data_IF_877895700806
#
_entry.id   IF_877895700806
#
_cell.length_a   1.000
_cell.length_b   1.000
_cell.length_c   1.000
_cell.angle_alpha   90.00
_cell.angle_beta   90.00
_cell.angle_gamma   90.00
#
_symmetry.space_group_name_H-M   'P 1'
#
loop_
_entity.id
_entity.type
_entity.pdbx_description
1 polymer ?
#
# COMPACT_ATOMS: atom_id res chain seq x y z
N UNK A 1 -66.01 -30.54 63.32
CA UNK A 1 -65.41 -29.89 63.30
C UNK A 1 -65.13 -29.12 61.98
N UNK A 2 -65.66 -28.60 61.95
CA UNK A 2 -66.24 -27.41 60.45
C UNK A 2 -64.79 -26.75 60.41
N UNK A 3 -63.48 -26.58 59.89
CA UNK A 3 -62.39 -25.54 59.55
C UNK A 3 -62.61 -24.28 58.97
N UNK A 4 -62.73 -22.99 59.95
CA UNK A 4 -63.44 -21.86 59.44
C UNK A 4 -62.74 -21.50 58.39
N UNK A 5 -63.71 -20.92 57.51
CA UNK A 5 -63.42 -21.33 55.93
C UNK A 5 -62.19 -19.60 55.95
N UNK A 6 -62.34 -19.08 56.68
CA UNK A 6 -61.48 -17.78 56.85
C UNK A 6 -59.88 -17.75 56.97
N UNK A 7 -59.68 -19.68 57.55
CA UNK A 7 -58.20 -19.61 57.74
C UNK A 7 -57.68 -20.15 56.43
N UNK A 8 -58.24 -20.63 55.16
CA UNK A 8 -58.40 -21.51 54.04
C UNK A 8 -57.76 -20.43 53.45
N UNK A 9 -58.70 -18.90 53.23
CA UNK A 9 -58.72 -18.26 52.81
C UNK A 9 -56.99 -17.36 53.22
N UNK A 10 -56.55 -17.17 54.20
CA UNK A 10 -55.81 -16.23 54.42
C UNK A 10 -54.38 -17.23 53.90
N UNK A 11 -54.47 -18.68 54.37
CA UNK A 11 -52.89 -19.25 53.74
C UNK A 11 -53.45 -19.41 52.15
N UNK A 12 -54.32 -19.67 51.72
CA UNK A 12 -54.29 -19.63 50.41
C UNK A 12 -53.60 -18.01 49.67
N UNK A 13 -53.84 -16.86 50.42
CA UNK A 13 -53.74 -16.02 49.79
C UNK A 13 -52.44 -15.45 50.28
N UNK A 14 -51.82 -16.05 51.02
CA UNK A 14 -50.23 -16.26 51.46
C UNK A 14 -49.69 -17.16 50.34
N UNK A 15 -49.80 -18.33 50.42
CA UNK A 15 -49.19 -18.83 48.94
C UNK A 15 -49.43 -18.38 47.87
N UNK A 16 -50.51 -17.39 47.33
CA UNK A 16 -50.14 -16.42 46.20
C UNK A 16 -49.67 -15.74 46.18
N UNK A 17 -49.32 -14.65 47.07
CA UNK A 17 -48.36 -14.12 47.10
C UNK A 17 -46.53 -14.17 47.50
N UNK A 18 -46.40 -15.94 47.91
CA UNK A 18 -45.11 -16.39 48.30
C UNK A 18 -44.64 -16.85 46.71
N UNK A 19 -45.84 -17.11 46.03
CA UNK A 19 -45.93 -17.92 44.63
C UNK A 19 -45.26 -16.76 43.55
N UNK A 20 -46.27 -15.48 43.77
CA UNK A 20 -45.78 -14.11 43.09
C UNK A 20 -44.60 -13.79 43.38
N UNK A 21 -44.27 -13.63 44.21
CA UNK A 21 -42.87 -13.04 45.09
C UNK A 21 -41.77 -13.90 43.93
N UNK A 22 -42.14 -14.85 44.24
CA UNK A 22 -40.72 -15.89 43.78
C UNK A 22 -41.03 -15.39 41.98
N UNK A 23 -42.14 -15.93 42.00
CA UNK A 23 -41.92 -15.58 40.03
C UNK A 23 -41.13 -14.24 39.56
N UNK A 24 -41.84 -12.97 40.55
CA UNK A 24 -41.51 -11.69 40.24
C UNK A 24 -39.92 -11.52 40.27
N UNK A 25 -38.90 -12.57 41.49
CA UNK A 25 -37.66 -12.72 41.63
C UNK A 25 -37.02 -13.36 40.37
N UNK A 26 -37.73 -14.96 40.08
CA UNK A 26 -37.48 -15.15 38.81
C UNK A 26 -37.11 -14.33 37.57
N UNK A 27 -38.42 -13.58 37.40
CA UNK A 27 -38.48 -12.61 36.02
C UNK A 27 -37.15 -11.98 35.87
N UNK A 28 -37.34 -11.08 37.33
CA UNK A 28 -36.00 -9.90 37.56
C UNK A 28 -34.51 -10.31 37.06
N UNK A 29 -34.21 -11.80 37.55
CA UNK A 29 -33.12 -12.45 37.76
C UNK A 29 -32.81 -12.55 36.39
N UNK A 30 -33.71 -12.88 35.37
CA UNK A 30 -33.88 -13.44 34.04
C UNK A 30 -33.53 -12.16 33.56
N UNK A 31 -34.16 -11.42 33.61
CA UNK A 31 -33.50 -9.98 32.74
C UNK A 31 -32.49 -9.43 33.15
N UNK A 32 -32.40 -9.98 34.42
CA UNK A 32 -30.69 -8.75 34.59
C UNK A 32 -29.18 -9.86 34.43
N UNK A 33 -29.38 -11.21 33.99
CA UNK A 33 -28.64 -11.88 33.60
C UNK A 33 -28.62 -11.81 31.51
N UNK A 34 -29.73 -11.99 31.28
CA UNK A 34 -30.41 -10.97 29.65
C UNK A 34 -29.44 -9.42 29.37
N UNK A 35 -29.43 -8.68 30.20
CA UNK A 35 -29.06 -7.48 29.87
C UNK A 35 -27.30 -7.34 30.19
N UNK A 36 -26.69 -8.62 31.50
CA UNK A 36 -25.58 -8.51 31.66
C UNK A 36 -24.67 -9.46 30.65
N UNK A 37 -25.09 -10.34 29.69
CA UNK A 37 -25.01 -11.05 28.70
C UNK A 37 -25.11 -9.84 27.47
N UNK A 38 -26.11 -9.45 26.86
CA UNK A 38 -26.34 -8.76 26.30
C UNK A 38 -25.43 -7.23 26.10
N UNK A 39 -24.90 -7.06 27.20
CA UNK A 39 -23.67 -5.82 27.49
C UNK A 39 -22.30 -6.47 27.54
N UNK A 40 -21.96 -7.64 27.42
CA UNK A 40 -20.55 -8.34 27.40
C UNK A 40 -20.42 -8.54 26.31
N UNK A 41 -21.30 -8.83 25.20
CA UNK A 41 -21.28 -8.81 24.03
C UNK A 41 -21.16 -7.72 23.14
N UNK A 42 -21.89 -6.65 23.42
CA UNK A 42 -21.88 -5.38 23.02
C UNK A 42 -20.57 -4.81 23.46
N UNK A 43 -19.87 -5.14 24.53
CA UNK A 43 -18.23 -4.82 25.32
C UNK A 43 -17.60 -5.68 24.06
N UNK A 44 -17.93 -6.65 24.24
CA UNK A 44 -17.07 -7.62 23.06
C UNK A 44 -16.91 -7.40 21.54
N UNK A 45 -17.90 -7.12 21.06
CA UNK A 45 -17.87 -6.81 19.44
C UNK A 45 -17.59 -5.15 19.45
N UNK A 46 -17.14 -4.12 20.20
CA UNK A 46 -17.07 -2.78 20.47
C UNK A 46 -15.57 -3.14 20.75
N UNK A 47 -14.83 -3.90 21.18
CA UNK A 47 -13.40 -4.02 21.72
C UNK A 47 -12.85 -5.21 20.26
N UNK A 48 -13.40 -5.58 19.60
CA UNK A 48 -13.43 -6.37 18.30
C UNK A 48 -12.87 -5.88 17.45
N UNK A 49 -14.14 -4.43 17.24
CA UNK A 49 -14.02 -3.15 15.97
C UNK A 49 -12.75 -2.46 16.36
N UNK A 50 -12.96 -1.83 17.33
CA UNK A 50 -11.41 -1.66 17.99
C UNK A 50 -10.06 -2.19 17.47
N UNK A 51 -10.25 -3.45 18.11
CA UNK A 51 -9.01 -4.25 17.34
C UNK A 51 -8.17 -3.88 15.43
N UNK A 52 -9.71 -4.36 14.83
CA UNK A 52 -9.93 -4.29 13.36
C UNK A 52 -9.44 -2.65 13.27
N UNK A 53 -9.97 -2.13 13.76
CA UNK A 53 -9.29 -0.65 13.49
C UNK A 53 -7.79 -0.08 13.22
N UNK A 54 -7.34 -1.27 14.37
CA UNK A 54 -5.76 -1.03 14.95
C UNK A 54 -5.10 -1.98 13.35
N UNK A 55 -5.63 -2.94 13.10
CA UNK A 55 -5.15 -3.69 11.63
C UNK A 55 -5.16 -2.67 10.58
N UNK A 56 -6.31 -1.45 10.22
CA UNK A 56 -6.93 -0.96 9.09
C UNK A 56 -5.60 0.32 8.78
N UNK A 57 -5.73 0.92 10.21
CA UNK A 57 -4.54 1.62 10.40
C UNK A 57 -2.95 1.22 10.38
N UNK A 58 -2.47 0.23 10.87
CA UNK A 58 -1.45 -0.63 10.22
C UNK A 58 -1.38 -0.37 8.42
N UNK A 59 -2.44 -1.42 7.99
CA UNK A 59 -2.24 -1.78 6.84
C UNK A 59 -2.28 -0.13 5.90
N UNK A 60 -3.06 0.76 6.40
CA UNK A 60 -2.58 2.42 5.85
C UNK A 60 -1.13 2.85 5.83
N UNK A 61 -0.64 2.32 6.60
CA UNK A 61 0.80 2.53 6.75
C UNK A 61 1.83 1.82 6.53
N UNK A 62 1.46 0.84 6.06
CA UNK A 62 2.71 -0.27 5.09
C UNK A 62 2.96 0.33 3.32
N UNK A 63 4.07 1.21 3.73
CA UNK A 63 4.24 1.75 2.29
C UNK A 63 5.00 0.61 1.38
N UNK A 64 5.33 0.52 -0.34
CA UNK A 64 5.34 -0.48 -1.10
C UNK A 64 6.66 -0.43 -0.68
N UNK A 65 7.45 -2.05 -0.44
CA UNK A 65 9.21 -2.37 -0.38
C UNK A 65 9.48 -3.36 -0.92
N UNK A 66 10.67 -3.71 -0.90
CA UNK A 66 10.86 -5.32 -0.95
C UNK A 66 11.02 -6.27 0.12
N UNK A 67 10.57 -5.95 1.02
CA UNK A 67 10.36 -6.79 2.66
C UNK A 67 9.50 -6.03 3.50
N UNK A 68 9.46 -6.32 4.96
CA UNK A 68 8.78 -5.70 5.73
C UNK A 68 10.00 -5.53 6.89
N UNK A 69 11.44 -5.31 6.48
CA UNK A 69 12.31 -5.34 7.26
C UNK A 69 12.12 -3.38 8.37
N UNK A 70 11.48 -2.50 7.62
CA UNK A 70 11.61 -1.24 7.83
C UNK A 70 10.32 -1.57 9.30
N UNK A 71 9.58 -1.98 9.19
CA UNK A 71 8.35 -2.14 10.29
C UNK A 71 8.91 -2.79 11.35
N UNK A 72 9.60 -3.71 11.09
CA UNK A 72 10.30 -4.42 11.77
C UNK A 72 11.07 -3.72 12.66
N UNK A 73 11.80 -2.80 12.19
CA UNK A 73 13.08 -2.13 12.84
C UNK A 73 12.20 -0.97 13.78
N UNK A 74 10.76 -0.59 14.17
CA UNK A 74 9.80 -0.15 14.60
C UNK A 74 10.23 0.02 15.89
N UNK A 75 10.32 1.14 16.68
CA UNK A 75 10.68 0.56 18.08
C UNK A 75 9.54 -0.16 18.91
N UNK A 76 10.13 -1.03 19.48
CA UNK A 76 9.27 -2.22 20.54
C UNK A 76 8.45 -3.14 19.63
N UNK A 77 8.74 -2.90 18.24
CA UNK A 77 7.82 -3.58 17.25
C UNK A 77 6.30 -3.04 17.14
N UNK A 78 6.08 -1.75 17.55
CA UNK A 78 4.86 -0.40 17.54
C UNK A 78 4.72 -0.32 16.54
N UNK A 79 3.78 0.25 15.87
CA UNK A 79 3.95 1.80 14.73
C UNK A 79 4.10 2.61 15.25
N UNK A 80 4.30 3.39 14.57
CA UNK A 80 4.71 4.82 14.59
C UNK A 80 3.59 6.08 15.59
N UNK A 81 2.42 5.66 15.51
CA UNK A 81 1.56 6.28 15.65
C UNK A 81 0.94 6.23 17.20
N UNK A 82 1.71 5.98 17.92
CA UNK A 82 1.47 6.25 19.43
C UNK A 82 0.90 4.63 19.75
N UNK A 83 1.17 4.27 21.14
CA UNK A 83 0.38 3.20 22.10
C UNK A 83 0.55 3.44 23.09
N UNK A 84 -0.92 3.09 23.55
CA UNK A 84 -2.17 3.21 22.61
C UNK A 84 -2.59 4.10 21.86
N UNK A 85 -3.35 4.14 20.44
CA UNK A 85 -4.24 4.93 20.12
C UNK A 85 -5.47 5.22 20.64
N UNK A 86 -6.08 6.30 20.94
CA UNK A 86 -7.16 6.63 21.61
C UNK A 86 -8.05 7.15 20.40
N UNK A 87 -9.36 6.24 20.33
CA UNK A 87 -10.43 6.49 19.48
C UNK A 87 -10.87 7.99 19.49
N UNK A 88 -11.84 8.81 18.84
CA UNK A 88 -12.49 9.82 18.91
C UNK A 88 -13.20 9.76 20.48
N UNK A 89 -14.14 8.79 20.49
CA UNK A 89 -14.75 8.63 21.77
C UNK A 89 -14.26 7.64 23.02
N UNK A 90 -13.76 8.17 23.66
CA UNK A 90 -12.65 7.67 24.95
C UNK A 90 -13.69 6.93 25.76
N UNK A 91 -12.73 5.71 26.59
CA UNK A 91 -11.93 5.22 26.37
C UNK A 91 -11.66 4.81 25.82
N UNK A 92 -12.22 3.99 24.24
CA UNK A 92 -11.69 3.19 23.48
C UNK A 92 -10.43 3.18 22.90
N UNK A 93 -9.36 2.59 23.22
CA UNK A 93 -7.99 2.08 22.57
C UNK A 93 -7.99 1.04 21.67
N UNK A 94 -6.91 0.48 20.86
CA UNK A 94 -6.07 0.40 20.61
C UNK A 94 -4.27 0.04 20.87
N UNK A 95 -3.76 -1.02 20.73
CA UNK A 95 -2.23 -1.36 20.27
C UNK A 95 -2.05 -2.33 19.64
N UNK A 96 -1.18 -2.48 18.60
CA UNK A 96 -0.57 -3.18 17.63
C UNK A 96 0.87 -3.09 17.87
N UNK A 97 0.94 -4.77 17.79
CA UNK A 97 2.23 -5.76 18.19
C UNK A 97 2.70 -6.34 16.48
N UNK A 98 4.24 -6.53 16.30
CA UNK A 98 4.31 -6.77 14.62
C UNK A 98 5.64 -7.62 15.07
N UNK A 99 5.74 -8.42 13.93
CA UNK A 99 6.34 -10.00 14.22
C UNK A 99 6.41 -10.95 12.99
N UNK A 100 8.37 -10.63 12.73
CA UNK A 100 8.63 -11.82 11.49
C UNK A 100 7.79 -13.21 11.84
N UNK A 101 7.29 -13.69 10.76
CA UNK A 101 7.33 -14.90 10.52
C UNK A 101 8.58 -15.55 9.10
N UNK A 102 9.52 -16.60 9.52
CA UNK A 102 10.38 -17.17 9.08
C UNK A 102 10.48 -17.23 7.44
N UNK A 103 9.43 -16.98 7.02
CA UNK A 103 8.99 -17.07 5.24
C UNK A 103 8.45 -15.43 4.53
N UNK A 104 9.05 -14.79 5.48
CA UNK A 104 9.06 -13.27 5.53
C UNK A 104 7.80 -12.48 5.47
N UNK A 105 7.07 -13.16 5.44
CA UNK A 105 5.57 -12.49 5.66
C UNK A 105 5.70 -11.77 7.71
N UNK A 106 4.73 -10.82 7.31
CA UNK A 106 4.87 -9.62 8.88
C UNK A 106 3.03 -10.45 9.53
N UNK A 107 3.64 -10.92 10.50
CA UNK A 107 2.07 -10.74 11.35
C UNK A 107 2.10 -9.63 12.33
N UNK A 108 0.84 -8.89 12.27
CA UNK A 108 0.30 -7.87 13.22
C UNK A 108 -0.85 -8.47 14.35
N UNK A 109 -0.41 -8.27 15.55
CA UNK A 109 -1.43 -8.18 16.70
C UNK A 109 -2.19 -7.52 16.94
N UNK A 110 -3.03 -6.68 16.80
CA UNK A 110 -4.01 -5.56 17.68
C UNK A 110 -4.60 -5.83 18.50
N UNK A 111 -5.00 -5.27 19.83
CA UNK A 111 -5.07 -5.74 21.25
C UNK A 111 -5.88 -4.05 20.93
N UNK A 112 -7.39 -4.57 21.25
CA UNK A 112 -8.57 -3.58 21.12
C UNK A 112 -9.26 -3.10 22.70
N UNK A 113 -9.69 -2.57 23.09
CA UNK A 113 -10.32 -2.21 24.51
C UNK A 113 -11.35 -1.18 24.21
N UNK A 114 -12.93 -1.67 24.47
CA UNK A 114 -13.65 -1.21 24.70
C UNK A 114 -14.05 0.11 25.78
N UNK A 115 -15.11 0.90 25.33
CA UNK A 115 -15.77 1.75 26.61
C UNK A 115 -15.57 1.11 27.84
N UNK A 116 -16.46 -0.08 27.91
CA UNK A 116 -16.46 -0.89 29.10
C UNK A 116 -15.11 -1.69 29.48
N UNK A 117 -14.52 -1.42 28.89
CA UNK A 117 -12.66 -2.24 29.76
C UNK A 117 -12.66 -3.86 28.88
N UNK A 118 -13.92 -4.48 28.11
CA UNK A 118 -13.99 -5.62 27.70
C UNK A 118 -12.76 -5.63 26.54
N UNK A 119 -11.60 -6.30 26.00
CA UNK A 119 -10.26 -6.59 25.65
C UNK A 119 -10.96 -7.21 24.48
N UNK A 120 -10.28 -7.05 23.18
CA UNK A 120 -9.73 -8.52 22.09
C UNK A 120 -9.01 -8.14 21.73
N UNK A 121 -8.54 -9.60 20.71
CA UNK A 121 -7.26 -9.32 20.13
C UNK A 121 -7.74 -9.88 18.59
N UNK A 122 -6.99 -9.59 17.90
CA UNK A 122 -7.03 -9.59 16.28
C UNK A 122 -5.41 -10.27 15.61
N UNK A 123 -5.52 -11.23 14.90
CA UNK A 123 -4.44 -11.52 14.69
C UNK A 123 -4.94 -11.07 12.99
N UNK A 124 -3.38 -10.68 12.20
CA UNK A 124 -3.67 -10.59 10.92
C UNK A 124 -2.27 -10.91 10.66
N UNK A 125 -2.09 -11.68 9.11
CA UNK A 125 -0.94 -11.66 8.22
C UNK A 125 -0.68 -10.97 7.06
N UNK A 126 0.04 -10.06 6.82
CA UNK A 126 0.53 -9.27 5.69
C UNK A 126 2.07 -10.31 5.06
N UNK A 127 1.58 -10.00 3.84
CA UNK A 127 2.67 -10.33 2.95
C UNK A 127 2.82 -9.47 1.28
N UNK A 128 4.21 -9.60 0.80
CA UNK A 128 4.09 -8.67 -0.26
C UNK A 128 3.69 -9.04 -1.24
N UNK A 129 3.39 -8.46 -2.30
CA UNK A 129 2.68 -9.21 -3.93
C UNK A 129 4.19 -10.30 -4.23
N UNK A 130 3.68 -11.04 -5.33
CA UNK A 130 4.67 -12.37 -5.29
C UNK A 130 5.60 -11.42 -7.14
N UNK A 131 5.00 -10.32 -7.22
CA UNK A 131 6.08 -9.92 -8.79
C UNK A 131 5.64 -7.93 -8.42
N UNK A 132 6.36 -7.98 -9.24
CA UNK A 132 6.54 -6.36 -9.22
C UNK A 132 5.74 -6.07 -10.46
N UNK A 133 4.81 -5.11 -10.09
CA UNK A 133 3.77 -4.47 -10.79
C UNK A 133 2.84 -3.28 -10.26
N UNK A 134 3.69 -2.13 -11.08
CA UNK A 134 3.43 -0.57 -10.53
C UNK A 134 2.24 -0.28 -11.24
N UNK A 135 1.02 0.33 -10.35
CA UNK A 135 0.12 0.81 -10.90
C UNK A 135 -0.49 1.71 -11.91
N UNK A 136 0.85 2.24 -12.49
CA UNK A 136 0.41 3.09 -14.01
C UNK A 136 1.34 2.67 -14.83
N UNK A 137 1.50 3.40 -16.35
CA UNK A 137 2.91 2.93 -16.97
C UNK A 137 3.86 3.85 -17.13
N UNK A 138 3.23 5.18 -16.43
CA UNK A 138 4.29 6.27 -15.99
C UNK A 138 3.63 6.40 -14.78
N UNK A 139 4.53 6.53 -13.64
CA UNK A 139 4.63 6.83 -12.32
C UNK A 139 5.48 8.04 -12.32
N UNK A 140 4.20 9.61 -11.65
CA UNK A 140 5.04 10.44 -11.48
C UNK A 140 4.97 10.30 -10.12
N UNK A 141 6.21 10.15 -9.61
CA UNK A 141 6.84 10.32 -8.08
C UNK A 141 6.57 11.94 -7.43
N UNK A 142 6.56 11.79 -5.93
CA UNK A 142 6.28 12.96 -5.59
C UNK A 142 7.64 13.98 -5.78
N UNK A 143 6.67 15.47 -6.30
CA UNK A 143 7.37 16.63 -6.73
C UNK A 143 7.61 16.81 -8.26
N UNK A 144 7.01 16.30 -8.99
CA UNK A 144 7.00 16.10 -10.45
C UNK A 144 6.33 17.32 -10.97
N UNK A 145 7.01 17.66 -11.58
CA UNK A 145 6.72 19.17 -12.49
C UNK A 145 6.46 19.14 -13.92
N UNK A 146 5.80 18.97 -14.97
CA UNK A 146 5.53 19.00 -15.80
C UNK A 146 6.35 20.57 -16.37
N UNK A 147 6.83 20.95 -17.19
CA UNK A 147 7.61 21.79 -17.49
C UNK A 147 7.19 22.42 -19.02
N UNK A 148 7.92 21.41 -19.98
CA UNK A 148 7.35 22.20 -21.12
C UNK A 148 7.21 20.29 -21.83
N UNK A 149 5.93 20.09 -22.00
CA UNK A 149 5.04 19.05 -22.72
C UNK A 149 4.69 19.09 -24.03
N UNK A 150 5.17 20.13 -25.03
CA UNK A 150 5.21 20.59 -26.70
C UNK A 150 4.88 19.66 -27.36
N UNK A 151 5.96 18.12 -27.14
CA UNK A 151 5.92 17.24 -27.75
C UNK A 151 4.93 16.71 -27.79
N UNK A 152 5.36 15.22 -28.52
CA UNK A 152 4.55 13.98 -28.31
C UNK A 152 4.43 12.98 -27.35
N UNK A 153 3.78 12.76 -26.51
CA UNK A 153 3.15 11.53 -25.54
C UNK A 153 2.56 10.53 -25.91
N UNK A 154 2.95 9.72 -26.50
CA UNK A 154 2.04 8.19 -26.32
C UNK A 154 2.15 7.28 -25.41
N UNK A 155 1.19 6.98 -24.27
CA UNK A 155 0.85 6.22 -23.28
C UNK A 155 -0.15 4.82 -23.58
N UNK A 156 1.09 3.95 -23.39
CA UNK A 156 -0.60 2.70 -23.88
C UNK A 156 -0.03 1.23 -22.47
N UNK A 157 -1.59 1.12 -22.38
CA UNK A 157 -1.23 -0.05 -21.92
C UNK A 157 -1.92 -1.32 -22.34
N UNK A 158 -0.93 -2.39 -22.98
CA UNK A 158 -0.98 -3.49 -23.79
C UNK A 158 -1.07 -4.61 -23.33
N UNK A 159 -1.81 -5.78 -23.09
CA UNK A 159 -3.21 -5.41 -22.98
C UNK A 159 -3.92 -4.74 -21.94
N UNK A 160 -5.09 -4.35 -21.88
CA UNK A 160 -5.78 -3.31 -20.40
C UNK A 160 -5.26 -4.45 -19.18
N UNK A 161 -4.54 -4.24 -18.74
CA UNK A 161 -3.93 -4.68 -17.71
C UNK A 161 -4.98 -4.27 -15.96
N UNK A 162 -5.53 -4.82 -15.89
CA UNK A 162 -6.70 -4.95 -14.70
C UNK A 162 -6.82 -2.90 -14.60
N UNK A 163 -6.70 -2.69 -13.63
CA UNK A 163 -6.67 -1.33 -13.04
C UNK A 163 -4.86 -0.56 -12.72
N UNK A 164 -4.30 -0.69 -13.92
CA UNK A 164 -3.03 -0.14 -14.28
C UNK A 164 -3.52 1.45 -15.18
N UNK A 165 -3.33 2.25 -14.79
CA UNK A 165 -3.71 3.55 -16.02
C UNK A 165 -2.57 3.72 -16.58
N UNK A 166 -2.63 4.54 -17.55
CA UNK A 166 -1.61 5.18 -18.54
C UNK A 166 -0.53 6.19 -17.77
N UNK A 167 -0.79 7.01 -16.92
CA UNK A 167 -0.60 7.58 -15.47
C UNK A 167 -0.99 7.81 -14.74
N UNK A 168 0.06 7.72 -13.61
CA UNK A 168 -0.26 7.77 -12.10
C UNK A 168 0.46 8.41 -11.49
N UNK A 169 0.30 9.43 -10.75
CA UNK A 169 0.70 10.11 -9.44
C UNK A 169 0.68 9.99 -8.25
N UNK A 170 2.00 9.39 -7.85
CA UNK A 170 1.73 9.45 -6.14
C UNK A 170 0.90 10.12 -5.59
N UNK A 171 1.01 11.50 -5.77
CA UNK A 171 -0.07 12.34 -5.01
C UNK A 171 -1.05 13.07 -5.45
N UNK A 172 -2.42 13.42 -5.08
CA UNK A 172 -3.07 14.18 -5.52
C UNK A 172 -3.27 15.61 -6.05
N UNK A 173 -2.37 15.80 -5.79
CA UNK A 173 -1.55 17.73 -6.06
C UNK A 173 -0.83 17.42 -7.59
N UNK A 174 -0.10 16.63 -7.78
CA UNK A 174 1.16 16.09 -8.61
C UNK A 174 -0.04 15.55 -9.93
N UNK A 175 -1.16 14.92 -9.42
CA UNK A 175 -1.69 14.46 -10.72
C UNK A 175 -3.09 15.38 -11.31
N UNK A 176 -2.78 16.42 -10.00
CA UNK A 176 -3.57 17.76 -10.53
C UNK A 176 -2.93 18.45 -11.68
N UNK A 177 -1.42 18.52 -10.95
CA UNK A 177 -0.52 19.66 -11.92
C UNK A 177 -0.87 18.37 -13.36
N UNK A 178 -0.03 17.36 -13.55
CA UNK A 178 -0.17 16.50 -14.96
C UNK A 178 -1.29 17.40 -15.54
N UNK A 179 -2.69 16.48 -15.14
CA UNK A 179 -4.21 16.83 -15.59
C UNK A 179 -4.26 18.34 -16.49
N UNK A 180 -3.79 19.23 -15.81
CA UNK A 180 -3.14 20.58 -16.68
C UNK A 180 -2.06 20.78 -17.44
N UNK A 181 -1.41 19.93 -17.91
CA UNK A 181 -0.42 19.86 -18.72
C UNK A 181 -0.43 19.02 -19.94
N UNK A 182 -0.86 17.71 -19.38
CA UNK A 182 -0.90 16.70 -20.51
C UNK A 182 -2.33 17.13 -21.40
N UNK A 183 -2.68 16.07 -22.73
CA UNK A 183 -3.74 16.28 -23.12
C UNK A 183 -4.84 15.68 -22.63
N UNK A 184 -6.52 16.31 -22.86
CA UNK A 184 -7.14 15.71 -22.06
C UNK A 184 -7.83 14.28 -22.24
N UNK A 185 -7.14 13.49 -22.80
CA UNK A 185 -7.30 12.07 -23.49
C UNK A 185 -6.26 11.32 -22.42
N UNK A 186 -5.56 12.08 -21.66
CA UNK A 186 -4.76 11.29 -21.02
C UNK A 186 -5.47 11.24 -19.42
N UNK A 187 -5.58 9.89 -19.18
CA UNK A 187 -5.87 9.25 -18.08
C UNK A 187 -5.03 9.37 -17.16
N UNK A 188 -4.97 10.29 -15.89
CA UNK A 188 -4.44 9.95 -14.68
C UNK A 188 -4.91 10.14 -13.50
N UNK A 189 -4.42 9.13 -13.02
CA UNK A 189 -4.82 8.59 -12.04
C UNK A 189 -3.84 8.87 -10.81
N UNK A 190 -4.70 9.34 -9.05
CA UNK A 190 -3.62 9.07 -8.29
C UNK A 190 -3.55 7.81 -7.84
N UNK A 191 -1.77 7.09 -8.00
CA UNK A 191 -2.26 6.06 -7.10
C UNK A 191 -1.41 5.40 -5.86
N UNK A 192 -0.99 6.53 -5.20
CA UNK A 192 -0.38 6.42 -3.75
C UNK A 192 1.11 6.13 -3.85
N UNK A 193 1.75 5.83 -2.96
CA UNK A 193 3.60 5.68 -2.95
C UNK A 193 3.46 4.72 -3.33
N UNK A 194 4.63 5.06 -4.57
CA UNK A 194 4.98 3.67 -5.41
C UNK A 194 6.47 2.74 -4.64
N UNK A 195 7.04 3.74 -3.40
CA UNK A 195 8.43 2.90 -3.30
C UNK A 195 9.11 3.06 -4.31
N UNK A 196 9.02 3.87 -5.28
CA UNK A 196 10.05 3.51 -6.64
C UNK A 196 12.07 4.07 -6.47
N UNK A 197 11.15 5.75 -5.52
CA UNK A 197 12.16 6.38 -5.08
C UNK A 197 13.30 5.66 -4.33
N UNK A 198 12.79 4.94 -3.05
CA UNK A 198 13.46 4.74 -2.32
C UNK A 198 14.18 3.13 -3.11
N UNK A 199 13.74 2.77 -3.98
CA UNK A 199 13.92 1.58 -4.63
C UNK A 199 15.29 2.36 -5.10
N UNK A 200 15.12 3.03 -6.17
CA UNK A 200 16.87 3.67 -6.68
C UNK A 200 17.40 3.96 -5.95
N UNK A 201 17.65 4.58 -4.61
CA UNK A 201 18.30 4.78 -3.52
C UNK A 201 19.28 3.62 -3.56
N UNK A 202 18.38 2.21 -3.08
CA UNK A 202 18.48 1.31 -2.35
C UNK A 202 19.44 0.82 -3.84
N UNK A 203 19.38 0.35 -5.04
CA UNK A 203 19.84 -0.45 -6.48
C UNK A 203 21.00 0.37 -6.70
N UNK A 204 21.21 1.23 -5.98
CA UNK A 204 23.11 1.76 -6.05
C UNK A 204 23.60 1.12 -5.65
N UNK A 205 24.71 1.38 -6.57
CA UNK A 205 25.51 0.10 -6.02
C UNK A 205 25.41 -1.35 -6.21
N UNK A 206 24.64 -1.93 -6.85
CA UNK A 206 24.25 -3.08 -7.56
C UNK A 206 24.08 -3.50 -8.92
N UNK A 207 24.28 -2.39 -9.53
CA UNK A 207 24.18 -2.40 -10.55
C UNK A 207 25.27 -3.22 -11.93
N UNK A 208 24.91 -3.97 -12.72
CA UNK A 208 26.04 -4.16 -13.60
C UNK A 208 26.38 -4.02 -14.27
N UNK A 209 25.90 -2.60 -14.76
CA UNK A 209 26.69 -1.63 -15.64
C UNK A 209 26.67 -0.20 -15.34
N UNK A 210 27.52 0.19 -15.59
CA UNK A 210 27.95 1.98 -14.96
C UNK A 210 28.26 2.37 -16.37
N UNK A 211 27.42 3.84 -16.90
CA UNK A 211 28.06 4.29 -17.72
C UNK A 211 28.13 5.65 -17.23
N UNK A 212 29.07 6.64 -18.14
CA UNK A 212 29.41 7.90 -17.24
C UNK A 212 29.69 8.15 -18.90
N UNK A 213 29.10 9.80 -18.73
CA UNK A 213 29.30 10.45 -19.75
C UNK A 213 28.27 10.36 -21.19
N UNK A 214 28.15 10.74 -22.02
CA UNK A 214 27.40 10.77 -23.36
C UNK A 214 27.14 9.57 -23.91
N UNK A 215 26.07 8.66 -23.94
CA UNK A 215 25.65 7.97 -24.53
C UNK A 215 25.42 7.90 -26.30
N UNK A 216 26.75 7.78 -27.07
CA UNK A 216 26.57 7.69 -28.69
C UNK A 216 26.16 6.18 -29.07
N UNK A 217 25.64 5.52 -28.33
CA UNK A 217 25.33 3.71 -28.68
C UNK A 217 25.95 2.99 -27.87
N UNK A 218 24.97 1.59 -28.36
CA UNK A 218 24.78 0.73 -27.56
C UNK A 218 23.79 -0.10 -27.13
N UNK A 219 23.94 -1.64 -26.62
CA UNK A 219 22.99 -2.33 -26.39
C UNK A 219 23.36 -2.74 -25.19
N UNK A 220 22.54 -3.27 -24.05
CA UNK A 220 23.01 -3.59 -22.62
C UNK A 220 21.47 -4.25 -22.18
N UNK A 221 22.11 -5.76 -21.82
CA UNK A 221 21.28 -6.90 -21.76
C UNK A 221 20.19 -7.49 -22.82
N UNK A 222 19.64 -8.71 -22.27
CA UNK A 222 18.87 -9.39 -23.27
C UNK A 222 17.76 -9.70 -22.49
N UNK A 223 16.51 -10.33 -23.37
CA UNK A 223 15.49 -11.01 -22.46
C UNK A 223 16.07 -12.40 -21.72
N UNK A 224 16.81 -12.62 -22.34
CA UNK A 224 17.25 -13.94 -20.89
C UNK A 224 18.31 -13.39 -20.24
N UNK A 225 18.67 -12.50 -20.48
CA UNK A 225 19.73 -12.07 -19.28
C UNK A 225 19.77 -10.45 -19.00
N UNK A 226 18.60 -10.36 -18.64
CA UNK A 226 18.41 -8.62 -18.17
C UNK A 226 19.49 -8.58 -17.33
N UNK A 227 19.92 -6.60 -17.24
CA UNK A 227 20.52 -6.29 -16.71
C UNK A 227 20.40 -5.03 -16.06
N UNK A 228 20.93 -4.95 -14.85
CA UNK A 228 20.49 -3.35 -14.39
C UNK A 228 21.79 -2.13 -14.81
N UNK A 229 21.22 -1.13 -15.49
CA UNK A 229 22.40 -0.73 -16.04
C UNK A 229 21.98 1.08 -15.41
N UNK A 230 23.31 1.43 -14.39
CA UNK A 230 23.36 2.85 -13.94
C UNK A 230 23.91 4.08 -14.76
N UNK A 231 23.50 4.95 -14.73
CA UNK A 231 23.66 6.26 -15.62
C UNK A 231 24.65 7.16 -14.38
N UNK A 232 25.75 7.04 -14.01
CA UNK A 232 26.47 7.82 -13.12
C UNK A 232 26.58 9.31 -13.45
N UNK A 233 26.13 10.45 -12.92
CA UNK A 233 25.91 11.73 -12.98
C UNK A 233 24.79 12.13 -14.48
N UNK A 234 25.47 13.03 -15.14
CA UNK A 234 24.19 13.47 -15.96
C UNK A 234 24.15 12.62 -17.32
N UNK A 235 22.94 12.18 -17.19
CA UNK A 235 23.07 10.75 -18.28
C UNK A 235 22.45 11.37 -19.68
N UNK A 236 23.15 11.74 -20.93
CA UNK A 236 22.97 12.43 -22.18
C UNK A 236 22.98 11.45 -22.99
N UNK A 237 21.94 10.89 -23.56
CA UNK A 237 21.81 10.10 -24.70
C UNK A 237 21.66 10.44 -26.13
N UNK A 238 23.04 10.65 -26.64
CA UNK A 238 22.78 11.53 -28.30
C UNK A 238 22.50 10.63 -29.41
N UNK A 239 23.03 9.18 -29.57
CA UNK A 239 23.01 8.11 -30.44
C UNK A 239 21.53 7.55 -30.03
N UNK A 240 21.81 6.03 -30.39
CA UNK A 240 20.99 5.17 -30.37
C UNK A 240 21.21 4.32 -29.29
N UNK A 241 20.67 3.89 -28.31
CA UNK A 241 20.52 2.86 -26.84
C UNK A 241 19.18 2.19 -26.98
N UNK A 242 19.97 1.02 -26.79
CA UNK A 242 18.30 -0.37 -25.76
C UNK A 242 19.14 -0.72 -24.48
N UNK A 243 17.99 -1.09 -23.60
CA UNK A 243 18.47 -1.47 -22.63
C UNK A 243 17.21 -2.29 -22.13
N UNK A 244 17.81 -3.74 -21.76
CA UNK A 244 16.95 -4.57 -21.54
C UNK A 244 16.76 -4.93 -19.70
N UNK A 245 16.12 -4.83 -18.50
CA UNK A 245 15.90 -4.36 -17.84
C UNK A 245 15.47 -3.43 -17.15
N UNK A 246 16.42 -2.58 -16.08
CA UNK A 246 16.65 -1.46 -15.59
C UNK A 246 17.59 -0.30 -15.70
N UNK A 247 16.68 0.68 -16.10
CA UNK A 247 17.90 1.63 -16.36
C UNK A 247 17.42 2.54 -15.20
N UNK A 248 18.81 3.21 -13.91
CA UNK A 248 19.12 3.85 -13.30
C UNK A 248 19.77 5.45 -13.53
N UNK A 249 18.64 6.61 -13.63
CA UNK A 249 19.71 7.86 -13.35
C UNK A 249 19.72 8.62 -12.54
N UNK A 250 21.01 8.92 -12.14
CA UNK A 250 21.68 9.30 -10.79
C UNK A 250 21.30 10.91 -11.32
N UNK A 251 20.66 11.57 -12.19
CA UNK A 251 20.83 12.55 -12.64
C UNK A 251 19.40 12.93 -13.54
N UNK A 252 19.54 14.09 -14.01
CA UNK A 252 18.04 14.33 -14.76
C UNK A 252 18.09 14.04 -15.93
N UNK A 253 17.99 12.79 -16.67
CA UNK A 253 18.30 11.99 -17.98
C UNK A 253 17.50 12.63 -18.84
N UNK A 254 18.76 12.98 -19.59
CA UNK A 254 18.28 13.85 -21.48
C UNK A 254 18.79 12.82 -22.47
N UNK A 255 17.66 13.16 -23.53
CA UNK A 255 17.52 12.20 -24.47
C UNK A 255 17.01 13.23 -25.61
N UNK A 256 18.30 13.24 -26.24
CA UNK A 256 18.55 13.85 -27.58
C UNK A 256 18.46 13.24 -29.11
N UNK A 257 18.92 12.00 -28.67
CA UNK A 257 19.11 10.58 -29.35
C UNK A 257 17.85 9.85 -29.47
N UNK A 258 18.25 8.36 -29.57
CA UNK A 258 17.11 7.19 -29.41
C UNK A 258 17.34 6.77 -27.98
N UNK A 259 17.09 6.70 -27.47
CA UNK A 259 16.97 5.22 -25.87
C UNK A 259 15.58 4.77 -26.15
N UNK A 260 15.54 3.45 -25.74
CA UNK A 260 14.71 2.31 -25.93
C UNK A 260 15.00 1.23 -24.71
N UNK A 261 13.89 0.88 -23.61
CA UNK A 261 13.91 0.22 -22.64
C UNK A 261 13.00 -0.56 -22.48
N UNK A 262 13.42 -1.70 -22.50
CA UNK A 262 12.85 -2.99 -22.24
C UNK A 262 12.48 -3.21 -21.24
N UNK A 263 11.99 -2.72 -20.00
CA UNK A 263 12.12 -3.16 -18.89
C UNK A 263 11.45 -1.47 -17.83
N UNK A 264 12.39 -1.61 -16.72
CA UNK A 264 11.78 -0.37 -15.88
C UNK A 264 12.88 1.07 -16.23
N UNK A 265 12.54 2.10 -16.30
CA UNK A 265 13.14 3.21 -16.32
C UNK A 265 13.34 3.63 -14.34
N UNK A 266 14.02 4.31 -14.26
CA UNK A 266 13.92 4.86 -12.80
C UNK A 266 14.82 5.97 -13.24
N UNK A 267 14.09 7.37 -13.05
CA UNK A 267 14.34 8.63 -12.87
C UNK A 267 13.95 9.68 -12.10
N UNK A 268 14.55 9.61 -10.62
CA UNK A 268 14.64 9.81 -9.81
C UNK A 268 14.42 11.73 -9.62
N UNK A 269 15.34 11.69 -10.65
CA UNK A 269 15.65 13.60 -10.90
C UNK A 269 15.24 14.31 -12.40
N UNK A 270 14.30 13.59 -12.66
CA UNK A 270 13.36 14.03 -13.83
C UNK A 270 14.04 13.48 -15.24
N UNK A 271 13.19 13.78 -16.41
CA UNK A 271 13.62 13.62 -17.78
C UNK A 271 13.37 14.65 -18.68
N UNK A 272 14.24 14.68 -19.48
CA UNK A 272 14.17 15.26 -20.35
C UNK A 272 14.22 14.82 -22.33
N UNK A 273 13.64 15.19 -22.71
CA UNK A 273 13.19 14.71 -24.16
C UNK A 273 13.42 15.35 -25.05
N UNK A 274 14.00 15.29 -26.23
CA UNK A 274 14.30 16.43 -27.26
C UNK A 274 14.35 15.26 -28.49
N UNK A 275 14.67 13.69 -28.55
CA UNK A 275 14.96 12.94 -29.16
C UNK A 275 13.56 11.44 -28.78
N UNK A 276 13.84 10.79 -29.04
CA UNK A 276 12.85 9.58 -28.84
C UNK A 276 13.13 8.98 -27.53
N UNK A 277 12.49 8.33 -26.44
CA UNK A 277 12.21 7.63 -25.50
C UNK A 277 10.95 7.04 -25.44
N UNK A 278 11.74 5.50 -25.70
CA UNK A 278 10.42 4.59 -25.60
C UNK A 278 10.83 3.32 -24.81
N UNK A 279 9.93 3.15 -23.90
CA UNK A 279 9.39 2.59 -22.60
C UNK A 279 8.35 1.52 -23.10
N UNK A 280 8.97 0.08 -22.96
CA UNK A 280 7.87 -0.95 -23.17
C UNK A 280 8.61 -1.71 -21.69
N UNK A 281 7.30 -1.42 -20.68
CA UNK A 281 7.34 -1.35 -19.52
C UNK A 281 6.58 -0.53 -18.56
N UNK A 282 7.61 0.11 -17.82
CA UNK A 282 6.63 1.08 -17.05
C UNK A 282 8.30 2.20 -16.71
N UNK A 283 7.51 3.29 -16.32
CA UNK A 283 8.77 4.76 -15.93
C UNK A 283 8.57 5.01 -15.16
N UNK A 284 9.97 5.36 -13.70
CA UNK A 284 9.00 6.37 -13.04
C UNK A 284 10.05 7.62 -13.04
N UNK A 285 9.41 9.15 -13.04
CA UNK A 285 9.93 9.91 -13.08
C UNK A 285 9.62 10.73 -11.82
N UNK A 286 10.55 11.81 -11.23
CA UNK A 286 10.41 12.39 -9.84
C UNK A 286 11.40 13.82 -10.57
N UNK A 287 10.58 14.57 -10.10
CA UNK A 287 11.07 15.88 -10.58
C UNK A 287 11.05 16.44 -11.87
N UNK A 288 11.25 17.31 -12.98
CA UNK A 288 11.17 17.59 -13.86
C UNK A 288 10.85 16.91 -15.30
N UNK A 289 9.93 17.02 -15.57
CA UNK A 289 9.23 16.01 -17.21
C UNK A 289 9.19 17.18 -18.44
N UNK A 290 10.33 17.11 -19.06
CA UNK A 290 10.04 17.69 -19.88
C UNK A 290 10.22 17.06 -21.58
N UNK A 291 9.18 17.35 -22.92
CA UNK A 291 9.08 16.79 -23.88
C UNK A 291 8.75 17.82 -24.54
N UNK A 292 10.41 17.99 -25.23
CA UNK A 292 10.15 19.26 -26.16
C UNK A 292 9.63 19.13 -27.46
N UNK A 293 9.30 20.13 -28.46
CA UNK A 293 8.59 19.55 -30.04
C UNK A 293 8.79 18.82 -30.81
N UNK A 294 10.45 18.49 -30.93
CA UNK A 294 11.02 17.71 -31.77
C UNK A 294 11.06 16.33 -30.71
N UNK A 295 10.63 15.95 -29.56
CA UNK A 295 11.08 14.78 -28.18
C UNK A 295 9.65 13.91 -29.27
N UNK A 296 9.76 12.59 -28.72
CA UNK A 296 8.64 11.49 -28.23
C UNK A 296 9.00 10.68 -27.29
N UNK A 297 7.50 10.82 -26.38
CA UNK A 297 8.13 10.06 -25.26
C UNK A 297 6.79 8.94 -25.36
N UNK A 298 7.11 7.77 -25.83
CA UNK A 298 6.07 6.43 -25.63
C UNK A 298 6.43 5.32 -24.52
N UNK A 299 5.71 5.57 -23.38
CA UNK A 299 5.32 4.40 -22.73
C UNK A 299 4.51 3.56 -23.18
N UNK A 300 4.66 1.88 -23.30
CA UNK A 300 3.78 0.53 -22.98
C UNK A 300 3.82 0.12 -22.12
N UNK A 301 2.81 -0.28 -21.19
CA UNK A 301 3.06 -1.13 -20.31
C UNK A 301 3.44 -2.46 -20.33
N UNK A 302 3.98 -3.44 -19.73
CA UNK A 302 4.22 -4.78 -20.17
C UNK A 302 4.91 -5.62 -19.25
N UNK A 303 4.22 -6.33 -18.82
CA UNK A 303 4.06 -7.18 -17.77
C UNK A 303 5.67 -8.19 -17.54
N UNK A 304 5.79 -8.93 -19.12
CA UNK A 304 7.02 -9.64 -19.39
C UNK A 304 8.14 -8.70 -19.04
N UNK A 305 8.25 -6.96 -19.47
CA UNK A 305 8.94 -6.61 -19.44
C UNK A 305 9.84 -6.13 -18.02
N UNK A 306 8.21 -6.33 -17.13
CA UNK A 306 8.54 -5.75 -15.57
C UNK A 306 9.12 -6.94 -14.99
N UNK A 307 8.98 -8.06 -15.49
CA UNK A 307 10.02 -9.66 -15.06
C UNK A 307 11.36 -9.58 -15.16
N UNK A 308 11.59 -8.86 -16.61
CA UNK A 308 12.92 -8.99 -17.05
C UNK A 308 13.69 -7.69 -15.95
N UNK A 309 12.97 -7.12 -15.71
CA UNK A 309 13.23 -5.35 -14.90
C UNK A 309 13.76 -6.46 -13.10
N UNK A 310 12.41 -7.08 -12.67
CA UNK A 310 12.64 -7.29 -11.24
C UNK A 310 13.63 -8.37 -11.06
N UNK A 311 14.10 -9.52 -12.27
CA UNK A 311 15.20 -10.26 -12.16
C UNK A 311 16.22 -9.59 -12.32
N UNK A 312 16.91 -8.25 -13.05
CA UNK A 312 17.87 -7.29 -13.11
C UNK A 312 17.91 -6.50 -11.71
N UNK A 313 16.88 -6.56 -11.18
CA UNK A 313 17.34 -5.82 -9.84
C UNK A 313 16.97 -6.95 -8.27
N UNK A 314 17.64 -8.11 -8.93
CA UNK A 314 17.33 -8.85 -7.83
C UNK A 314 16.76 -9.06 -6.47
N UNK A 315 15.55 -8.50 -6.57
CA UNK A 315 14.14 -8.31 -5.99
C UNK A 315 14.28 -6.86 -4.97
N UNK A 316 14.89 -6.04 -5.64
CA UNK A 316 14.87 -5.00 -4.74
C UNK A 316 13.95 -3.57 -5.05
N UNK A 317 13.13 -4.57 -6.04
CA UNK A 317 12.08 -3.31 -6.24
C UNK A 317 10.67 -3.20 -5.55
N UNK A 318 10.25 -2.27 -5.30
CA UNK A 318 9.14 -2.09 -4.20
C UNK A 318 7.82 -3.42 -4.19
N UNK A 319 7.31 -3.70 -3.50
CA UNK A 319 5.95 -4.63 -3.53
C UNK A 319 5.14 -4.03 -2.57
N UNK A 320 3.76 -4.37 -3.25
CA UNK A 320 2.42 -3.81 -1.83
C UNK A 320 2.19 -4.76 -1.05
N UNK A 321 2.04 -4.18 0.47
CA UNK A 321 1.37 -5.32 1.09
C UNK A 321 -0.09 -5.96 0.52
N UNK A 322 -0.15 -6.50 1.11
CA UNK A 322 -1.27 -7.65 0.86
C UNK A 322 -1.68 -8.06 2.00
N UNK A 323 -3.05 -7.60 2.83
CA UNK A 323 -3.32 -8.53 3.89
C UNK A 323 -3.67 -10.26 3.53
N UNK A 324 -3.11 -11.02 3.93
CA UNK A 324 -3.27 -12.07 2.97
C UNK A 324 -4.76 -12.81 4.49
N UNK A 325 -4.61 -12.98 5.84
CA UNK A 325 -5.50 -13.21 6.22
C UNK A 325 -6.07 -12.39 7.78
N UNK A 326 -7.00 -12.73 8.77
CA UNK A 326 -7.11 -12.27 9.49
C UNK A 326 -8.13 -13.28 10.49
N UNK A 327 -7.69 -13.55 12.15
CA UNK A 327 -8.92 -14.11 12.48
C UNK A 327 -8.65 -13.11 13.80
N UNK A 328 -9.89 -13.41 14.65
CA UNK A 328 -9.89 -13.24 16.71
C UNK A 328 -8.52 -14.32 17.02
N UNK A 329 -8.12 -13.74 18.21
CA UNK A 329 -7.26 -14.83 19.19
C UNK A 329 -7.84 -14.40 20.20
N UNK A 330 -7.90 -15.49 21.50
CA UNK A 330 -8.33 -15.57 22.33
C UNK A 330 -6.54 -15.06 23.51
#
# INVERSE_FOLDING_TARGET
MSARPHGIALVSVLFLLVAVLVLTATLFFSVFIDLQSTSNVSAGDDALYVAEAGIQHLWSLLEPAPDFRRELDWPGGEPPFGSPVWFPDPPRTYRVRLSALPDGRLTAVSEGTSRRGARRRVQALFHREAEFRPRAALVAGEGTVADDLSGTVELAVVPPAGDVTGVGAERRRDAQALRGALRDDVRIATVGPSGLRDAADRLRGTEDATLSGPITGGSWGAAGSPVLVRLAGQGDVIGAATITGALLADAPLRVFGRLEIEGLLLAPYGIEVGGELVIRGAGFVAGPLTVRSAGALAVSYATSALDGADRACRGGLPRAPILGAWKEVW
#
